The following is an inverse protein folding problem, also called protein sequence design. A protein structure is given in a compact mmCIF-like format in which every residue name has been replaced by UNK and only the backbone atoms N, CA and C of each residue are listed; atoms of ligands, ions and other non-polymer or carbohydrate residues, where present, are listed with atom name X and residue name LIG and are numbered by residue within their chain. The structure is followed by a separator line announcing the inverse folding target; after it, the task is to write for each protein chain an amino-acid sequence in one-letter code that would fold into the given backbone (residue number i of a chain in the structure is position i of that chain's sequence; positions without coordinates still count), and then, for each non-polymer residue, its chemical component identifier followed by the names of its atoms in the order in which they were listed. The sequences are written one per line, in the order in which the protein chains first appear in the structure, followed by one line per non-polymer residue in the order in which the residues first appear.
data_IF_880253975890
#
_entry.id   IF_880253975890
#
_cell.length_a   1.000
_cell.length_b   1.000
_cell.length_c   1.000
_cell.angle_alpha   90.00
_cell.angle_beta   90.00
_cell.angle_gamma   90.00
#
_symmetry.space_group_name_H-M   'P 1'
#
loop_
_entity.id
_entity.type
_entity.pdbx_description
1 polymer ?
#
# COMPACT_ATOMS: atom_id res chain seq x y z
N UNK A 1 11.64 -13.86 9.48
CA UNK A 1 10.75 -12.92 8.64
C UNK A 1 9.30 -12.29 9.16
N UNK A 2 9.03 -12.43 11.12
CA UNK A 2 8.01 -11.57 11.38
C UNK A 2 9.10 -9.81 11.58
N UNK A 3 10.26 -9.55 11.75
CA UNK A 3 11.10 -8.60 12.23
C UNK A 3 11.23 -7.51 11.10
N UNK A 4 11.76 -8.47 10.22
CA UNK A 4 11.89 -7.87 8.87
C UNK A 4 10.30 -6.87 8.23
N UNK A 5 9.13 -7.70 7.93
CA UNK A 5 7.71 -7.10 8.26
C UNK A 5 7.40 -5.89 8.81
N UNK A 6 7.77 -6.10 9.97
CA UNK A 6 7.37 -4.84 10.80
C UNK A 6 8.07 -3.39 10.24
N UNK A 7 9.19 -4.12 10.08
CA UNK A 7 10.26 -2.60 9.86
C UNK A 7 9.45 -1.83 8.41
N UNK A 8 9.49 -2.80 7.40
CA UNK A 8 8.64 -2.29 6.31
C UNK A 8 7.67 -1.56 5.75
N UNK A 9 6.66 -2.11 7.08
CA UNK A 9 5.74 -1.22 7.57
C UNK A 9 5.16 0.08 8.45
N UNK A 10 6.75 -0.04 9.24
CA UNK A 10 6.55 0.88 9.88
C UNK A 10 7.48 2.34 8.53
N UNK A 11 7.79 2.01 8.01
CA UNK A 11 8.81 2.50 6.88
C UNK A 11 6.90 3.02 6.34
N UNK A 12 6.26 2.52 5.27
CA UNK A 12 5.05 2.62 4.64
C UNK A 12 4.45 3.44 5.72
N UNK A 13 3.92 3.18 6.50
CA UNK A 13 3.19 4.16 7.51
C UNK A 13 3.71 5.62 7.59
N UNK A 14 5.06 5.58 8.19
CA UNK A 14 6.12 7.18 7.93
C UNK A 14 5.71 7.67 6.97
N UNK A 15 5.85 6.88 5.51
CA UNK A 15 5.72 7.80 4.49
C UNK A 15 4.62 8.12 3.76
N UNK A 16 2.94 7.19 4.55
CA UNK A 16 1.57 7.80 4.32
C UNK A 16 1.52 9.22 5.25
N UNK A 17 1.99 9.01 6.53
CA UNK A 17 1.97 10.59 7.61
C UNK A 17 2.38 11.43 6.89
N UNK A 18 3.97 11.31 6.00
CA UNK A 18 5.08 12.24 5.58
C UNK A 18 3.71 12.87 4.63
N UNK A 19 3.08 11.97 4.00
CA UNK A 19 2.23 12.47 2.56
C UNK A 19 1.13 12.99 3.36
N UNK A 20 0.48 12.42 4.24
CA UNK A 20 -0.78 13.54 5.00
C UNK A 20 -0.09 14.97 5.35
N UNK A 21 0.59 14.71 5.79
CA UNK A 21 1.01 16.33 6.53
C UNK A 21 1.45 17.11 5.57
N UNK A 22 1.92 16.70 3.77
CA UNK A 22 2.35 17.23 3.11
C UNK A 22 1.41 18.43 2.04
N UNK A 23 0.33 17.47 1.96
CA UNK A 23 -0.97 17.68 1.19
C UNK A 23 -1.70 18.52 2.27
N UNK A 24 -1.35 18.17 3.23
CA UNK A 24 -2.42 19.43 4.71
C UNK A 24 -1.37 20.59 4.34
N UNK A 25 -0.32 20.73 4.72
CA UNK A 25 0.43 22.29 4.85
C UNK A 25 0.88 22.83 3.48
N UNK A 26 0.53 22.02 2.68
CA UNK A 26 0.38 22.41 1.00
C UNK A 26 -0.52 22.46 0.39
N UNK A 27 -1.53 23.42 0.62
CA UNK A 27 -2.89 23.17 -0.11
C UNK A 27 -2.45 22.99 -1.76
N UNK A 28 -2.17 24.63 -2.15
CA UNK A 28 -2.32 24.87 -3.45
C UNK A 28 -0.73 24.50 -3.95
N UNK A 29 0.29 23.14 -3.85
CA UNK A 29 1.16 22.72 -4.35
C UNK A 29 0.74 22.38 -5.65
N UNK A 30 -0.60 21.79 -5.99
CA UNK A 30 -0.61 21.55 -7.46
C UNK A 30 -0.79 22.66 -8.59
N UNK A 31 -1.10 23.74 -8.11
CA UNK A 31 -1.12 25.41 -8.72
C UNK A 31 0.13 25.36 -9.07
N UNK A 32 1.25 25.16 -8.31
CA UNK A 32 2.62 25.93 -7.74
C UNK A 32 3.60 24.86 -8.46
N UNK A 33 3.25 23.62 -9.02
CA UNK A 33 4.51 22.76 -9.47
C UNK A 33 3.42 21.49 -10.37
N UNK A 34 3.88 21.76 -11.87
CA UNK A 34 3.32 20.27 -12.95
C UNK A 34 3.30 18.96 -12.31
N UNK A 35 4.51 18.86 -11.70
CA UNK A 35 4.57 17.68 -11.09
C UNK A 35 3.12 16.86 -10.27
N UNK A 36 2.60 18.38 -9.20
CA UNK A 36 1.52 18.02 -8.63
C UNK A 36 0.30 18.55 -9.05
N UNK A 37 0.04 19.01 -10.48
CA UNK A 37 -1.03 18.89 -11.06
C UNK A 37 -2.13 18.41 -12.08
N UNK A 38 -0.99 17.07 -12.57
CA UNK A 38 -1.39 15.67 -12.30
C UNK A 38 -1.88 14.51 -11.50
N UNK A 39 -1.81 15.51 -10.03
CA UNK A 39 -2.83 14.68 -9.11
C UNK A 39 -4.41 15.02 -9.07
N UNK A 40 -4.68 16.12 -9.84
CA UNK A 40 -6.07 16.94 -9.97
C UNK A 40 -6.92 16.21 -10.94
N UNK A 41 -5.99 14.92 -12.56
CA UNK A 41 -6.92 14.60 -13.17
C UNK A 41 -7.51 13.07 -12.59
N UNK A 42 -6.85 12.68 -11.59
CA UNK A 42 -7.36 11.57 -10.46
C UNK A 42 -8.63 12.05 -9.61
N UNK A 43 -8.25 12.57 -8.68
CA UNK A 43 -8.83 13.00 -7.43
C UNK A 43 -8.35 14.51 -7.27
N UNK A 44 -9.07 15.37 -6.37
CA UNK A 44 -8.74 16.58 -5.89
C UNK A 44 -8.00 16.20 -4.97
N UNK A 45 -6.72 17.02 -4.84
CA UNK A 45 -5.43 17.00 -4.30
C UNK A 45 -5.74 16.93 -2.54
N UNK A 46 -6.97 17.41 -2.13
CA UNK A 46 -6.74 17.29 -0.78
C UNK A 46 -7.39 15.20 -0.03
N UNK A 47 -8.07 14.81 -1.34
CA UNK A 47 -8.24 13.45 -1.07
C UNK A 47 -7.02 12.10 -0.74
N UNK A 48 -6.13 12.75 -1.70
CA UNK A 48 -4.91 12.26 -1.58
C UNK A 48 -4.28 12.19 -0.15
N UNK A 49 -4.55 13.32 0.37
CA UNK A 49 -4.14 13.08 1.98
C UNK A 49 -4.99 12.70 2.91
N UNK A 50 -6.38 12.73 2.71
CA UNK A 50 -6.97 12.07 3.85
C UNK A 50 -7.13 10.61 3.03
N UNK A 51 -6.69 10.18 1.82
CA UNK A 51 -6.17 8.82 1.67
C UNK A 51 -5.09 8.38 2.36
N UNK A 52 -4.06 9.05 2.19
CA UNK A 52 -3.17 9.02 2.80
C UNK A 52 -2.89 8.49 4.57
N UNK A 53 -3.84 9.60 5.39
CA UNK A 53 -3.74 9.54 6.38
C UNK A 53 -4.79 8.48 6.95
N UNK A 54 -5.76 7.82 5.82
CA UNK A 54 -6.75 6.47 6.49
C UNK A 54 -5.78 5.54 6.13
N UNK A 55 -5.35 5.38 4.88
CA UNK A 55 -4.48 4.16 4.78
C UNK A 55 -3.54 3.52 5.96
N UNK A 56 -2.61 4.96 6.29
CA UNK A 56 -1.69 4.88 7.44
C UNK A 56 -2.25 4.57 8.81
N UNK A 57 -3.26 4.92 9.42
CA UNK A 57 -4.18 4.60 10.31
C UNK A 57 -4.78 3.39 10.23
N UNK A 58 -4.98 2.38 9.04
CA UNK A 58 -5.61 1.51 8.82
C UNK A 58 -4.53 0.66 9.22
N UNK A 59 -3.35 0.80 8.46
CA UNK A 59 -2.04 0.09 8.96
C UNK A 59 -1.60 -0.38 10.17
N UNK A 60 -1.28 0.89 10.92
CA UNK A 60 -1.25 1.21 12.61
C UNK A 60 -1.83 0.54 13.42
N UNK A 61 -3.06 0.48 13.20
CA UNK A 61 -4.06 -0.01 14.02
C UNK A 61 -4.61 -1.92 13.59
N UNK A 62 -3.90 -2.40 12.62
CA UNK A 62 -4.31 -3.58 12.27
C UNK A 62 -3.06 -3.80 12.67
N UNK A 63 -3.82 -5.68 13.03
CA UNK A 63 -2.60 -6.47 13.55
C UNK A 63 -2.75 -7.18 12.00
N UNK A 64 -1.00 -7.69 12.40
CA UNK A 64 -0.54 -8.42 11.03
C UNK A 64 -1.19 -9.89 10.94
N UNK A 65 -1.15 -10.49 9.77
CA UNK A 65 -2.18 -11.38 9.25
C UNK A 65 -3.53 -11.49 9.45
N UNK A 66 -4.15 -10.47 10.12
CA UNK A 66 -5.69 -10.36 9.59
C UNK A 66 -5.95 -9.77 8.12
N UNK A 67 -7.22 -9.81 8.16
CA UNK A 67 -7.69 -9.36 6.78
C UNK A 67 -7.65 -7.88 6.65
N UNK A 68 -7.70 -7.23 8.26
CA UNK A 68 -7.60 -5.45 7.93
C UNK A 68 -6.30 -5.47 7.56
N UNK A 69 -5.19 -5.93 7.63
CA UNK A 69 -3.71 -5.79 7.34
C UNK A 69 -3.87 -6.32 5.67
N UNK A 70 -3.99 -7.10 5.62
CA UNK A 70 -4.13 -7.29 3.61
C UNK A 70 -5.05 -6.07 3.22
N UNK A 71 -5.80 -5.73 3.82
CA UNK A 71 -6.95 -4.63 2.59
C UNK A 71 -5.70 -3.21 2.62
N UNK A 72 -5.33 -2.61 4.33
CA UNK A 72 -4.45 -2.02 4.33
C UNK A 72 -2.83 -2.04 3.57
N UNK A 73 -2.39 -2.76 3.34
CA UNK A 73 -1.29 -3.19 2.42
C UNK A 73 -1.72 -3.44 0.98
N UNK A 74 -2.66 -3.64 0.52
CA UNK A 74 -3.19 -3.47 -0.97
C UNK A 74 -3.37 -2.25 -1.11
N UNK A 75 -4.47 -1.30 -0.42
CA UNK A 75 -4.65 0.43 -0.26
C UNK A 75 -3.38 0.92 -0.46
N UNK A 76 -2.60 0.90 0.63
CA UNK A 76 -0.98 1.16 0.14
C UNK A 76 -0.64 1.20 -1.16
N UNK A 77 -0.66 -0.56 -1.54
CA UNK A 77 0.24 -0.17 -3.20
C UNK A 77 -0.48 -0.04 -3.96
N UNK A 78 -2.22 0.49 -4.61
CA UNK A 78 -2.51 1.05 -4.80
C UNK A 78 -2.47 2.37 -4.69
N UNK A 79 -2.48 3.06 -3.78
CA UNK A 79 -2.07 4.54 -4.06
C UNK A 79 -0.70 5.06 -3.93
N UNK A 80 0.16 3.96 -3.71
CA UNK A 80 1.99 4.38 -4.33
C UNK A 80 1.92 4.06 -5.83
N UNK A 81 1.10 3.42 -6.44
CA UNK A 81 1.02 3.40 -7.67
C UNK A 81 0.38 4.42 -8.40
N UNK A 82 -0.53 4.89 -8.05
CA UNK A 82 -1.47 6.36 -8.14
C UNK A 82 -0.45 7.38 -8.38
N UNK A 83 0.08 7.45 -7.43
CA UNK A 83 1.65 8.59 -6.74
C UNK A 83 2.47 8.66 -7.95
N UNK A 84 3.21 7.28 -8.29
CA UNK A 84 4.16 6.35 -9.33
C UNK A 84 3.52 7.33 -10.90
N UNK A 85 2.23 7.24 -11.05
CA UNK A 85 1.60 7.31 -12.45
C UNK A 85 1.09 9.23 -12.51
N UNK A 86 1.14 9.44 -11.35
CA UNK A 86 0.78 11.28 -11.57
C UNK A 86 2.02 11.69 -11.34
N UNK A 87 3.32 11.57 -10.62
CA UNK A 87 3.93 11.93 -10.51
C UNK A 87 4.94 11.65 -12.00
N UNK A 88 5.43 10.63 -13.02
CA UNK A 88 5.59 10.04 -13.69
C UNK A 88 5.25 10.50 -15.19
N UNK A 89 3.68 10.96 -15.19
CA UNK A 89 3.15 11.64 -15.85
C UNK A 89 3.69 13.45 -16.02
N UNK A 90 3.93 14.17 -15.11
CA UNK A 90 4.32 15.45 -14.70
C UNK A 90 5.33 15.83 -14.78
N UNK A 91 6.20 14.75 -14.31
CA UNK A 91 7.94 14.95 -15.03
C UNK A 91 8.97 13.94 -14.83
N UNK A 92 8.02 12.80 -15.29
CA UNK A 92 9.07 11.86 -15.91
C UNK A 92 9.69 10.66 -15.08
N UNK A 93 10.29 10.55 -15.09
CA UNK A 93 11.63 9.26 -14.59
C UNK A 93 12.14 9.97 -13.85
N UNK A 94 11.81 10.36 -12.52
CA UNK A 94 12.65 10.74 -11.45
C UNK A 94 12.95 9.58 -10.32
N UNK A 95 13.97 10.13 -9.24
CA UNK A 95 13.97 8.98 -7.86
C UNK A 95 12.84 9.18 -7.01
N UNK A 96 12.10 10.11 -6.97
CA UNK A 96 10.73 10.00 -6.23
C UNK A 96 9.93 8.98 -7.31
N UNK A 97 9.81 8.43 -8.44
CA UNK A 97 9.14 8.04 -9.03
C UNK A 97 9.45 6.79 -8.68
N UNK A 98 11.15 6.17 -8.60
CA UNK A 98 12.00 5.09 -8.63
C UNK A 98 11.54 4.69 -7.18
N UNK A 99 11.32 5.42 -5.71
CA UNK A 99 11.26 5.41 -4.50
C UNK A 99 9.54 5.08 -4.33
N UNK A 100 8.48 5.29 -4.25
CA UNK A 100 7.44 5.54 -4.76
C UNK A 100 7.11 3.66 -5.23
N UNK A 101 7.83 3.48 -6.30
CA UNK A 101 7.65 2.31 -7.25
C UNK A 101 7.72 1.31 -6.26
N UNK A 102 9.04 1.22 -5.76
CA UNK A 102 9.76 0.18 -4.63
C UNK A 102 8.73 0.00 -3.40
N UNK A 103 8.29 1.28 -3.04
CA UNK A 103 7.29 1.23 -1.74
C UNK A 103 5.68 0.65 -2.29
N UNK A 104 5.38 0.73 -3.51
CA UNK A 104 4.05 -0.31 -4.34
C UNK A 104 4.34 -1.34 -4.58
N UNK A 105 5.79 -1.90 -4.95
CA UNK A 105 5.84 -3.20 -4.90
C UNK A 105 6.38 -3.57 -3.26
N UNK A 106 6.79 -3.05 -2.38
CA UNK A 106 7.08 -3.63 -0.98
C UNK A 106 5.56 -3.82 -0.13
N UNK A 107 4.92 -2.78 -0.71
CA UNK A 107 3.49 -2.97 -0.05
C UNK A 107 2.69 -4.05 -0.55
N UNK A 108 2.60 -4.59 -1.95
CA UNK A 108 2.29 -5.42 -2.54
C UNK A 108 2.86 -6.91 -1.92
N UNK A 109 3.87 -6.84 -1.93
CA UNK A 109 5.08 -8.23 -1.53
C UNK A 109 3.79 -8.21 0.12
N UNK A 110 4.09 -7.54 1.35
CA UNK A 110 3.47 -7.48 2.29
C UNK A 110 1.58 -8.18 1.88
N UNK A 111 1.34 -7.53 1.30
CA UNK A 111 -0.27 -8.10 0.70
C UNK A 111 -0.30 -9.60 0.61
N UNK A 112 0.82 -9.68 -0.15
CA UNK A 112 0.67 -11.04 -0.52
C UNK A 112 1.34 -12.23 0.77
N UNK A 113 2.23 -11.91 1.65
CA UNK A 113 2.68 -12.68 3.08
C UNK A 113 1.43 -12.14 3.90
N UNK A 114 0.66 -11.42 4.31
CA UNK A 114 -0.54 -11.11 4.91
C UNK A 114 -1.07 -12.47 4.52
N UNK A 115 -1.89 -11.80 3.63
CA UNK A 115 -2.73 -12.88 2.64
C UNK A 115 -2.70 -14.39 2.67
N UNK A 116 -1.03 -14.56 2.40
CA UNK A 116 -0.92 -16.04 2.87
C UNK A 116 -0.76 -16.77 4.19
N UNK A 117 -0.57 -15.58 4.83
CA UNK A 117 -0.46 -15.76 6.74
C UNK A 117 -2.02 -16.00 7.08
N UNK A 118 -2.99 -15.69 6.39
CA UNK A 118 -4.65 -15.77 6.37
C UNK A 118 -5.31 -16.79 5.88
N UNK A 119 -4.36 -17.30 4.60
CA UNK A 119 -5.50 -18.24 4.52
C UNK A 119 -5.13 -19.69 4.51
N UNK A 120 -4.14 -19.56 4.94
CA UNK A 120 -3.44 -20.70 5.87
C UNK A 120 -4.04 -21.13 6.98
N UNK A 121 -4.69 -20.34 7.47
CA UNK A 121 -5.58 -20.65 9.00
C UNK A 121 -6.88 -20.59 8.43
N UNK A 122 -7.29 -20.99 7.12
CA UNK A 122 -8.65 -21.02 6.89
C UNK A 122 -9.26 -22.87 6.98
N UNK A 123 -10.20 -23.04 8.05
CA UNK A 123 -10.49 -24.39 8.02
C UNK A 123 -11.00 -25.31 6.69
N UNK A 124 -11.38 -24.41 6.15
CA UNK A 124 -11.43 -25.60 4.88
C UNK A 124 -10.24 -25.68 4.23
N UNK A 125 -8.89 -25.13 3.83
CA UNK A 125 -8.13 -24.86 3.98
C UNK A 125 -6.60 -25.83 4.67
N UNK A 126 -6.77 -26.23 6.09
CA UNK A 126 -6.74 -27.14 6.93
C UNK A 126 -6.92 -28.02 6.54
N UNK A 127 -8.47 -28.38 6.10
CA UNK A 127 -9.10 -29.79 5.80
C UNK A 127 -8.61 -30.65 4.78
N UNK A 128 -8.80 -29.53 3.93
CA UNK A 128 -7.80 -29.62 2.49
C UNK A 128 -6.48 -30.10 2.63
N UNK A 129 -6.10 -29.54 2.61
CA UNK A 129 -4.22 -30.12 2.98
C UNK A 129 -4.34 -31.68 4.04
N UNK A 130 -5.01 -31.87 5.04
CA UNK A 130 -5.31 -32.99 5.71
C UNK A 130 -6.02 -34.03 4.95
N UNK A 131 -6.59 -33.57 4.32
CA UNK A 131 -8.09 -34.78 3.14
C UNK A 131 -7.57 -34.41 1.62
N UNK A 132 -6.27 -34.43 0.77
CA UNK A 132 -6.10 -34.20 -0.19
C UNK A 132 -7.40 -34.83 -0.89
N UNK A 133 -7.68 -34.24 -2.30
CA UNK A 133 -8.44 -35.11 -2.95
C UNK A 133 -7.80 -36.35 -4.18
N UNK A 134 -8.67 -37.21 -3.91
CA UNK A 134 -7.56 -38.56 -4.57
C UNK A 134 -7.26 -38.00 -6.00
N UNK A 135 -7.56 -37.42 -6.26
CA UNK A 135 -7.25 -36.93 -7.88
C UNK A 135 -5.46 -35.96 -7.96
N UNK A 136 -5.65 -35.55 -6.48
CA UNK A 136 -4.65 -35.00 -6.97
C UNK A 136 -3.25 -35.97 -6.29
N UNK A 137 -3.18 -37.29 -6.52
CA UNK A 137 -2.26 -38.23 -5.50
C UNK A 137 -1.33 -38.30 -6.54
N UNK A 138 -1.99 -38.56 -8.07
CA UNK A 138 -2.22 -39.30 -9.54
C UNK A 138 -0.96 -38.15 -10.50
#
# INVERSE_FOLDING_TARGET
MIRTHLGIRAVVIAVHFGWAAAVYHKPNAPLLYQSYSAFTDFAPWHAFGWSALAIALLMLLSRPGTMAAQWASFLSSIFFFTVVAAIGRGVGFTTGVSTYSILAFASLAMFALDFRAWFSQRDWVKRLIANPPQRWRK
#
